data_IF_965941146104
#
_entry.id   IF_965941146104
#
_cell.length_a   1.000
_cell.length_b   1.000
_cell.length_c   1.000
_cell.angle_alpha   90.00
_cell.angle_beta   90.00
_cell.angle_gamma   90.00
#
_symmetry.space_group_name_H-M   'P 1'
#
loop_
_entity.id
_entity.type
_entity.pdbx_description
1 polymer ?
#
# COMPACT_ATOMS: atom_id res chain seq x y z
N UNK A 1 5.05 5.60 -24.89
CA UNK A 1 4.04 6.13 -24.39
C UNK A 1 2.85 4.96 -23.11
N UNK A 2 1.84 5.31 -22.24
CA UNK A 2 0.85 4.41 -21.92
C UNK A 2 -0.66 5.34 -22.00
N UNK A 3 -1.55 4.70 -22.60
CA UNK A 3 -3.13 5.10 -22.67
C UNK A 3 -3.52 4.44 -21.22
N UNK A 4 -3.96 4.99 -20.62
CA UNK A 4 -4.97 4.77 -19.68
C UNK A 4 -6.56 4.21 -20.92
N UNK A 5 -7.47 3.25 -20.57
CA UNK A 5 -8.23 3.46 -21.42
C UNK A 5 -9.84 3.21 -20.48
N UNK A 6 -9.47 2.50 -19.65
CA UNK A 6 -10.35 2.49 -18.30
C UNK A 6 -10.30 2.46 -17.16
N UNK A 7 -10.57 2.60 -15.88
CA UNK A 7 -10.29 2.96 -14.62
C UNK A 7 -11.95 2.06 -13.46
N UNK A 8 -11.14 1.81 -12.78
CA UNK A 8 -12.41 1.69 -11.71
C UNK A 8 -11.82 2.64 -10.28
N UNK A 9 -12.15 3.50 -10.19
CA UNK A 9 -12.12 4.65 -9.22
C UNK A 9 -12.19 3.92 -8.01
N UNK A 10 -13.20 3.46 -7.51
CA UNK A 10 -12.88 2.93 -5.99
C UNK A 10 -12.09 1.77 -5.59
N UNK A 11 -11.48 0.65 -6.77
CA UNK A 11 -10.80 -0.02 -6.32
C UNK A 11 -9.04 0.79 -6.96
N UNK A 12 -8.69 1.32 -7.33
CA UNK A 12 -7.86 2.04 -8.27
C UNK A 12 -7.22 1.13 -9.38
N UNK A 13 -7.90 0.53 -9.72
CA UNK A 13 -7.52 -0.93 -10.44
C UNK A 13 -8.25 0.00 -11.82
N UNK A 14 -6.96 -0.58 -12.74
CA UNK A 14 -6.66 0.55 -14.38
C UNK A 14 -6.63 -0.39 -15.84
N UNK A 15 -6.98 0.04 -16.67
CA UNK A 15 -6.62 -0.88 -17.84
C UNK A 15 -5.93 -0.16 -18.93
N UNK A 16 -4.18 -0.45 -19.02
CA UNK A 16 -3.52 0.31 -19.68
C UNK A 16 -2.99 -0.27 -20.75
N UNK A 17 -3.16 0.33 -21.63
CA UNK A 17 -2.33 -0.14 -23.26
C UNK A 17 -0.72 0.45 -23.40
N UNK A 18 0.27 -0.34 -23.27
CA UNK A 18 1.47 0.35 -23.86
C UNK A 18 1.60 -0.68 -25.13
N UNK A 19 2.30 0.08 -26.01
CA UNK A 19 2.63 -0.63 -27.14
C UNK A 19 1.49 -1.20 -28.09
N UNK A 20 1.40 -2.70 -28.50
CA UNK A 20 0.56 -3.66 -28.56
C UNK A 20 -0.08 -4.38 -27.51
N UNK A 21 0.69 -4.21 -26.78
CA UNK A 21 0.07 -4.32 -25.18
C UNK A 21 -1.39 -3.83 -24.11
N UNK A 22 -2.06 -5.01 -23.89
CA UNK A 22 -3.08 -4.13 -22.75
C UNK A 22 -3.22 -4.77 -21.74
N UNK A 23 -3.12 -4.16 -20.45
CA UNK A 23 -2.46 -4.68 -19.17
C UNK A 23 -3.75 -4.04 -18.26
N UNK A 24 -4.02 -5.20 -17.04
CA UNK A 24 -5.00 -4.64 -15.84
C UNK A 24 -3.86 -4.51 -15.02
N UNK A 25 -3.74 -3.12 -14.53
CA UNK A 25 -3.09 -2.56 -13.29
C UNK A 25 -4.10 -2.24 -11.78
N UNK A 26 -3.09 -3.01 -10.44
CA UNK A 26 -4.15 -2.63 -9.58
C UNK A 26 -3.15 -2.24 -8.28
N UNK A 27 -3.47 -1.76 -7.07
CA UNK A 27 -3.10 -1.83 -6.24
C UNK A 27 -2.37 -3.18 -5.49
N UNK A 28 -1.42 -2.99 -4.60
CA UNK A 28 -0.05 -1.91 -5.04
C UNK A 28 0.12 -2.42 -6.16
N UNK A 29 0.34 -1.14 -7.06
CA UNK A 29 0.89 -1.20 -8.07
C UNK A 29 2.36 -1.39 -8.27
N UNK A 30 2.50 -2.79 -8.53
CA UNK A 30 3.39 -3.59 -8.60
C UNK A 30 3.93 -4.28 -9.64
N UNK A 31 4.90 -4.66 -10.53
CA UNK A 31 4.76 -5.88 -11.61
C UNK A 31 4.39 -7.06 -11.68
N UNK A 32 4.69 -7.61 -10.64
CA UNK A 32 3.84 -8.91 -10.29
C UNK A 32 1.61 -8.53 -9.57
N UNK A 33 1.38 -7.61 -9.96
CA UNK A 33 0.37 -7.41 -9.60
C UNK A 33 -0.43 -6.74 -10.88
N UNK A 34 0.48 -7.02 -12.23
CA UNK A 34 0.01 -6.47 -13.43
C UNK A 34 -0.12 -7.42 -14.67
N UNK A 35 -0.95 -7.34 -15.02
CA UNK A 35 -1.62 -8.81 -15.74
C UNK A 35 -2.18 -8.09 -17.05
N UNK A 36 -1.71 -9.04 -18.06
CA UNK A 36 -1.82 -9.16 -19.60
C UNK A 36 -3.28 -9.08 -19.79
N UNK A 37 -3.97 -8.88 -20.61
CA UNK A 37 -5.25 -9.00 -20.67
C UNK A 37 -5.83 -8.89 -22.31
N UNK A 38 -6.83 -9.76 -22.50
CA UNK A 38 -7.16 -9.35 -23.85
C UNK A 38 -8.35 -7.80 -23.71
N UNK A 39 -8.64 -7.39 -25.41
CA UNK A 39 -9.59 -6.67 -25.70
C UNK A 39 -11.35 -6.85 -24.85
N UNK A 40 -11.43 -8.26 -24.71
CA UNK A 40 -12.53 -8.91 -24.47
C UNK A 40 -12.85 -8.96 -23.07
N UNK A 41 -12.22 -8.93 -22.33
CA UNK A 41 -11.73 -8.67 -20.66
C UNK A 41 -12.47 -7.23 -20.54
N UNK A 42 -11.62 -6.00 -21.35
CA UNK A 42 -11.60 -4.57 -20.93
C UNK A 42 -12.93 -3.84 -21.51
N UNK A 43 -13.76 -5.13 -22.50
CA UNK A 43 -15.10 -4.50 -22.87
C UNK A 43 -16.29 -5.21 -22.05
N UNK A 44 -15.82 -6.10 -21.63
CA UNK A 44 -16.74 -6.64 -20.06
C UNK A 44 -16.83 -6.33 -18.78
N UNK A 45 -15.54 -5.35 -18.43
CA UNK A 45 -15.16 -4.98 -17.82
C UNK A 45 -15.91 -3.43 -17.18
N UNK A 46 -16.09 -2.40 -18.31
CA UNK A 46 -17.03 -1.44 -18.72
C UNK A 46 -18.15 -1.80 -18.66
N UNK A 47 -18.53 -2.86 -19.44
CA UNK A 47 -20.23 -2.91 -19.48
C UNK A 47 -20.90 -3.40 -18.23
N UNK A 48 -20.11 -4.18 -17.65
CA UNK A 48 -20.78 -4.76 -16.33
C UNK A 48 -19.99 -4.57 -14.96
N UNK A 49 -19.07 -4.57 -15.26
CA UNK A 49 -18.21 -4.64 -13.41
C UNK A 49 -17.99 -3.13 -13.50
N UNK A 50 -18.61 -1.88 -13.98
CA UNK A 50 -18.28 -0.57 -13.67
C UNK A 50 -17.16 0.21 -13.41
N UNK A 51 -16.10 -0.17 -14.77
CA UNK A 51 -15.21 0.50 -14.94
C UNK A 51 -15.50 1.94 -16.12
N UNK A 52 -15.00 2.92 -15.81
CA UNK A 52 -15.24 4.33 -16.07
C UNK A 52 -14.51 4.19 -17.35
N UNK A 53 -14.83 3.81 -18.84
CA UNK A 53 -13.76 4.59 -19.87
C UNK A 53 -13.02 5.68 -19.61
N UNK A 54 -12.61 5.57 -19.78
CA UNK A 54 -11.25 7.34 -20.02
C UNK A 54 -10.08 6.61 -20.89
N UNK A 55 -10.16 8.27 -21.77
CA UNK A 55 -8.74 8.10 -22.59
C UNK A 55 -8.12 9.07 -22.28
N UNK A 56 -6.81 8.79 -21.25
CA UNK A 56 -6.12 9.52 -21.18
C UNK A 56 -4.54 8.97 -21.73
N UNK A 57 -3.54 9.85 -21.90
CA UNK A 57 -2.10 9.51 -22.42
C UNK A 57 -1.07 9.81 -21.34
N UNK A 58 -0.61 8.90 -21.18
CA UNK A 58 0.79 9.45 -19.96
C UNK A 58 2.43 9.33 -20.50
N UNK A 59 3.12 9.84 -20.31
CA UNK A 59 4.61 9.59 -20.90
C UNK A 59 5.52 8.13 -20.53
N UNK A 60 4.69 8.19 -19.13
CA UNK A 60 5.11 6.89 -18.13
C UNK A 60 4.25 6.68 -16.76
N UNK A 61 4.93 5.66 -16.47
CA UNK A 61 4.36 4.80 -15.38
C UNK A 61 3.70 5.46 -13.91
N UNK A 62 4.77 6.35 -13.92
CA UNK A 62 5.42 7.16 -12.55
C UNK A 62 4.37 8.58 -12.84
N UNK A 63 4.30 9.57 -13.92
CA UNK A 63 2.64 10.32 -13.79
C UNK A 63 1.44 9.16 -13.65
N UNK A 64 1.44 8.07 -14.53
CA UNK A 64 -0.02 7.68 -14.19
C UNK A 64 -0.28 6.71 -12.76
N UNK A 65 1.00 6.21 -12.56
CA UNK A 65 0.61 5.74 -11.25
C UNK A 65 -0.17 7.40 -10.12
N UNK A 66 0.57 7.86 -10.01
CA UNK A 66 0.56 9.00 -8.87
C UNK A 66 -1.02 9.86 -9.80
N UNK A 67 -1.60 9.49 -10.76
CA UNK A 67 -2.73 9.89 -10.94
C UNK A 67 -3.49 8.94 -10.42
N UNK A 68 -3.40 7.43 -10.95
CA UNK A 68 -4.69 6.35 -10.30
C UNK A 68 -4.32 6.66 -8.34
N UNK A 69 -3.36 7.31 -7.76
CA UNK A 69 -3.39 7.63 -6.15
C UNK A 69 -4.15 8.74 -6.16
N UNK A 70 -4.05 9.73 -7.13
CA UNK A 70 -4.85 11.06 -6.77
C UNK A 70 -6.36 10.37 -6.35
N UNK A 71 -6.57 9.97 -7.57
CA UNK A 71 -8.15 9.40 -7.87
C UNK A 71 -8.27 8.41 -6.98
N UNK A 72 -7.91 7.34 -6.64
CA UNK A 72 -8.41 6.66 -5.22
C UNK A 72 -8.20 7.59 -4.00
N UNK A 73 -7.53 8.09 -3.77
CA UNK A 73 -7.23 9.13 -2.78
C UNK A 73 -9.16 9.82 -2.55
N UNK A 74 -9.23 10.74 -3.60
CA UNK A 74 -10.29 11.21 -4.00
C UNK A 74 -11.56 10.67 -3.44
N UNK A 75 -11.61 9.32 -4.06
CA UNK A 75 -12.65 8.92 -3.78
C UNK A 75 -12.62 8.17 -2.12
N UNK A 76 -11.58 7.93 -1.68
CA UNK A 76 -11.71 7.78 -0.36
C UNK A 76 -11.53 9.03 0.92
N UNK A 77 -10.97 10.45 0.04
CA UNK A 77 -11.61 11.80 1.04
C UNK A 77 -13.33 11.93 0.93
N UNK A 78 -13.59 11.40 -0.68
CA UNK A 78 -15.10 11.91 -0.67
C UNK A 78 -16.12 10.48 0.33
N UNK A 79 -15.34 9.64 0.55
CA UNK A 79 -16.18 8.43 1.52
C UNK A 79 -16.18 9.32 2.65
N UNK A 80 -14.80 9.53 2.95
CA UNK A 80 -14.04 10.15 4.25
C UNK A 80 -14.63 11.51 5.02
N UNK A 81 -14.97 12.45 3.66
CA UNK A 81 -15.90 13.53 4.31
C UNK A 81 -17.38 13.22 4.38
N UNK A 82 -17.91 12.05 4.60
CA UNK A 82 -19.00 11.23 5.10
C UNK A 82 -18.55 10.97 6.67
N UNK A 83 -17.24 10.82 7.00
CA UNK A 83 -17.03 10.23 8.53
C UNK A 83 -15.38 11.20 9.10
N UNK A 84 -15.84 12.22 9.33
CA UNK A 84 -14.54 13.15 9.37
C UNK A 84 -14.57 12.93 10.51
N UNK A 85 -14.05 11.65 11.32
CA UNK A 85 -13.57 11.55 12.43
C UNK A 85 -12.74 9.96 12.31
N UNK A 86 -11.51 10.24 12.63
CA UNK A 86 -11.50 8.58 12.89
C UNK A 86 -12.07 7.37 13.94
N UNK A 87 -12.89 8.29 15.66
CA UNK A 87 -13.84 7.63 15.76
C UNK A 87 -15.12 6.74 14.90
N UNK A 88 -15.91 7.55 14.13
CA UNK A 88 -16.73 7.69 13.09
C UNK A 88 -16.50 6.22 12.19
N UNK A 89 -15.10 6.16 11.54
CA UNK A 89 -14.99 5.11 10.67
C UNK A 89 -14.67 3.56 11.83
N UNK A 90 -14.65 3.78 12.43
CA UNK A 90 -14.79 2.53 13.75
C UNK A 90 -15.50 2.31 14.61
N UNK A 91 -16.75 3.50 14.81
CA UNK A 91 -17.96 3.41 15.30
C UNK A 91 -18.84 1.87 15.53
N UNK A 92 -18.65 1.23 14.08
CA UNK A 92 -19.08 0.11 14.15
C UNK A 92 -18.38 -1.38 14.87
N UNK A 93 -16.79 -0.63 15.41
CA UNK A 93 -16.21 -1.81 16.34
C UNK A 93 -16.96 -1.81 17.44
N UNK A 94 -17.26 -0.40 18.13
CA UNK A 94 -17.16 -0.36 19.28
C UNK A 94 -18.62 -1.35 19.97
N UNK A 95 -19.52 -1.79 18.71
CA UNK A 95 -20.08 -2.95 18.39
C UNK A 95 -19.98 -4.50 18.18
N UNK A 96 -18.66 -4.76 18.00
CA UNK A 96 -18.52 -5.41 17.15
C UNK A 96 -18.37 -6.89 17.91
N UNK A 97 -18.62 -8.00 17.66
CA UNK A 97 -18.46 -9.11 18.53
C UNK A 97 -17.19 -9.75 18.79
N UNK A 98 -16.65 -9.77 19.75
CA UNK A 98 -15.81 -10.65 20.15
C UNK A 98 -14.81 -11.00 19.21
N UNK A 99 -15.59 -11.65 18.18
CA UNK A 99 -14.47 -12.84 17.40
C UNK A 99 -13.97 -11.50 16.03
N UNK A 100 -15.06 -10.66 16.22
CA UNK A 100 -14.51 -10.23 14.85
C UNK A 100 -13.10 -8.71 15.53
N UNK A 101 -13.34 -8.52 16.70
CA UNK A 101 -12.12 -7.69 17.55
C UNK A 101 -10.80 -8.42 17.34
N UNK A 102 -10.77 -9.91 17.36
CA UNK A 102 -9.91 -10.60 17.84
C UNK A 102 -9.48 -11.11 16.37
N UNK A 103 -10.44 -10.87 14.85
CA UNK A 103 -9.79 -11.03 13.92
C UNK A 103 -8.84 -9.48 13.58
N UNK A 104 -9.27 -7.83 14.06
CA UNK A 104 -8.64 -7.82 13.45
C UNK A 104 -7.53 -7.04 14.21
N UNK A 105 -7.08 -7.52 15.74
CA UNK A 105 -6.08 -7.94 16.30
C UNK A 105 -4.68 -8.87 15.49
N UNK A 106 -5.64 -9.78 15.14
CA UNK A 106 -4.84 -10.96 14.52
C UNK A 106 -4.48 -10.22 13.27
N UNK A 107 -5.07 -9.48 12.29
CA UNK A 107 -4.87 -9.15 11.04
C UNK A 107 -3.22 -7.49 11.23
N UNK A 108 -3.67 -7.48 12.27
CA UNK A 108 -2.97 -6.15 12.58
C UNK A 108 -1.53 -7.21 12.66
N UNK A 109 -1.75 -8.11 13.52
CA UNK A 109 0.13 -8.81 13.91
C UNK A 109 0.74 -9.58 13.09
N UNK A 110 -0.15 -10.48 11.90
CA UNK A 110 -0.14 -10.80 10.66
C UNK A 110 0.20 -10.23 9.91
N UNK A 111 -0.48 -8.79 9.06
CA UNK A 111 -0.19 -8.26 7.71
C UNK A 111 0.84 -7.21 8.18
N UNK A 112 -0.79 -6.09 8.92
CA UNK A 112 0.51 -4.73 8.99
C UNK A 112 1.79 -4.49 9.96
N UNK A 113 1.89 -5.07 11.06
CA UNK A 113 3.34 -5.15 11.38
C UNK A 113 4.81 -5.59 10.42
N UNK A 114 4.34 -6.80 9.51
CA UNK A 114 5.12 -7.60 9.06
C UNK A 114 5.65 -6.66 7.91
N UNK A 115 4.64 -6.06 7.49
CA UNK A 115 4.60 -5.27 5.87
C UNK A 115 5.26 -3.67 6.53
N UNK A 116 5.33 -3.45 7.80
CA UNK A 116 5.96 -2.00 7.66
C UNK A 116 4.94 -1.06 8.24
N UNK A 117 3.79 -1.27 8.46
CA UNK A 117 2.52 -0.55 8.05
C UNK A 117 2.36 -0.05 9.49
N UNK A 118 3.62 0.41 10.39
CA UNK A 118 3.31 0.92 11.97
C UNK A 118 1.88 1.77 12.37
N UNK A 119 2.18 3.06 11.09
CA UNK A 119 0.93 4.13 11.51
C UNK A 119 -0.29 3.23 11.67
N UNK A 120 -0.75 3.07 10.42
CA UNK A 120 -1.78 2.31 10.53
C UNK A 120 -2.42 1.21 11.59
N UNK A 121 -1.54 0.22 12.16
CA UNK A 121 -1.54 -0.72 13.04
C UNK A 121 -1.48 0.00 14.03
N UNK A 122 -0.75 1.26 14.74
CA UNK A 122 -1.01 2.20 15.67
C UNK A 122 -2.36 2.51 15.86
N UNK A 123 -3.22 3.48 14.68
CA UNK A 123 -4.01 4.18 14.43
C UNK A 123 -5.14 2.99 15.08
N UNK A 124 -5.29 1.44 14.30
CA UNK A 124 -6.22 0.58 14.37
C UNK A 124 -6.30 -0.17 15.50
N UNK A 125 -5.08 -0.04 16.43
CA UNK A 125 -4.92 -0.82 17.71
C UNK A 125 -5.25 0.14 19.00
N UNK A 126 -5.00 1.65 18.61
CA UNK A 126 -5.22 2.55 19.93
C UNK A 126 -6.82 2.90 19.79
N UNK A 127 -7.55 2.54 18.33
CA UNK A 127 -9.14 2.68 18.36
C UNK A 127 -9.62 1.50 19.31
N UNK A 128 -9.14 0.08 19.17
CA UNK A 128 -9.72 -1.10 19.52
C UNK A 128 -9.51 -1.05 21.15
N UNK A 129 -8.71 -0.49 21.60
CA UNK A 129 -8.31 -0.12 22.90
C UNK A 129 -8.99 0.75 23.78
N UNK A 130 -10.03 1.25 22.61
CA UNK A 130 -11.10 2.22 23.36
C UNK A 130 -12.33 1.76 23.46
N UNK A 131 -12.46 0.44 23.31
CA UNK A 131 -13.96 -0.40 23.08
C UNK A 131 -13.51 -1.16 24.46
N UNK A 132 -15.25 -1.34 25.20
CA UNK A 132 -15.58 -1.61 26.45
C UNK A 132 -14.76 -3.39 26.38
N UNK A 133 -15.29 -4.12 25.57
CA UNK A 133 -15.06 -5.64 25.11
C UNK A 133 -13.31 -5.66 24.92
N UNK A 134 -12.33 -5.18 24.56
CA UNK A 134 -11.36 -4.82 24.32
C UNK A 134 -10.75 -4.83 25.86
N UNK A 135 -11.06 -3.76 26.57
CA UNK A 135 -10.48 -3.40 27.91
C UNK A 135 -11.10 -4.51 29.11
N UNK A 136 -12.54 -5.14 28.27
CA UNK A 136 -13.02 -5.86 29.70
C UNK A 136 -12.25 -7.34 30.18
N UNK A 137 -11.88 -7.86 28.50
CA UNK A 137 -10.73 -9.45 28.05
C UNK A 137 -9.47 -9.10 28.52
N UNK A 138 -9.01 -9.51 29.92
CA UNK A 138 -7.16 -9.71 30.04
C UNK A 138 -6.73 -10.15 28.70
N UNK A 139 -7.25 -11.01 28.23
CA UNK A 139 -6.60 -11.47 26.90
C UNK A 139 -6.40 -11.10 25.65
N UNK A 140 -7.43 -10.66 25.37
CA UNK A 140 -7.85 -9.35 24.36
C UNK A 140 -6.64 -7.79 24.57
N UNK A 141 -6.94 -7.42 25.93
CA UNK A 141 -5.93 -5.90 26.24
C UNK A 141 -4.65 -6.56 26.68
N UNK A 142 -3.82 -7.18 26.79
CA UNK A 142 -2.81 -7.78 26.79
C UNK A 142 -1.78 -7.95 25.45
N UNK A 143 -2.77 -9.08 24.63
CA UNK A 143 -2.26 -8.70 23.11
C UNK A 143 -2.38 -7.60 22.39
N UNK A 144 -3.82 -6.27 22.95
CA UNK A 144 -3.43 -5.27 21.87
C UNK A 144 -2.31 -4.13 22.58
N UNK A 145 -2.13 -4.51 23.73
CA UNK A 145 -0.77 -3.62 24.19
C UNK A 145 0.42 -4.09 23.74
N UNK A 146 0.42 -5.47 23.50
CA UNK A 146 1.44 -6.05 23.04
C UNK A 146 1.97 -5.99 21.67
N UNK A 147 0.92 -5.45 21.07
CA UNK A 147 1.17 -4.92 19.39
C UNK A 147 1.15 -3.49 19.52
N UNK A 148 0.64 -2.59 20.35
CA UNK A 148 0.83 -1.21 20.11
C UNK A 148 2.71 -0.87 20.89
N UNK A 149 3.13 -1.81 21.85
CA UNK A 149 4.70 -1.79 22.01
C UNK A 149 5.08 -2.19 20.39
N UNK A 150 4.98 -2.91 19.79
CA UNK A 150 5.55 -3.76 18.76
C UNK A 150 5.58 -2.37 17.44
N UNK A 151 4.22 -1.81 17.28
CA UNK A 151 3.83 -0.33 16.63
C UNK A 151 4.97 0.70 17.22
N UNK A 152 5.35 0.71 18.41
CA UNK A 152 6.03 1.95 18.84
C UNK A 152 7.26 2.26 18.74
N UNK A 153 7.74 0.41 18.57
CA UNK A 153 8.82 -0.18 18.64
C UNK A 153 9.64 -0.05 17.20
N UNK A 154 8.53 -0.48 16.38
CA UNK A 154 8.77 -0.08 14.96
C UNK A 154 8.94 0.77 14.21
N UNK A 155 7.99 2.16 14.84
CA UNK A 155 7.77 3.17 14.87
C UNK A 155 9.49 4.32 14.94
N UNK A 156 9.18 3.68 16.04
CA UNK A 156 10.86 4.29 16.31
C UNK A 156 12.11 3.42 15.98
N UNK A 157 12.24 2.53 15.84
CA UNK A 157 13.12 2.17 14.65
C UNK A 157 12.98 2.50 13.38
N UNK A 158 11.76 2.22 12.39
CA UNK A 158 11.38 2.99 10.92
C UNK A 158 11.66 4.98 11.30
N UNK A 159 11.24 5.34 11.98
CA UNK A 159 12.05 7.24 12.14
C UNK A 159 13.56 7.32 11.72
N UNK A 160 14.12 6.20 12.27
CA UNK A 160 15.38 6.14 12.14
C UNK A 160 16.18 5.55 10.68
N UNK A 161 15.03 4.50 9.93
CA UNK A 161 15.41 4.06 8.87
C UNK A 161 15.24 4.34 7.31
N UNK A 162 14.43 5.67 7.24
CA UNK A 162 14.17 6.44 6.53
C UNK A 162 15.47 7.37 6.21
N UNK A 163 16.33 7.33 6.73
CA UNK A 163 17.80 8.12 6.75
C UNK A 163 17.81 7.62 4.90
N UNK A 164 18.25 8.78 4.10
CA UNK A 164 18.91 8.15 2.53
C UNK A 164 20.22 7.58 3.05
N UNK A 165 19.82 6.29 2.46
CA UNK A 165 20.82 4.81 2.91
C UNK A 165 21.87 5.39 2.07
N UNK A 166 23.44 6.19 2.48
CA UNK A 166 24.51 6.29 2.04
C UNK A 166 25.47 5.84 1.53
N UNK A 167 26.30 6.01 0.88
CA UNK A 167 27.33 5.20 -0.15
C UNK A 167 28.17 4.14 1.81
N UNK A 168 28.81 5.00 2.47
CA UNK A 168 28.95 4.51 3.93
C UNK A 168 27.80 3.09 4.57
N UNK A 169 26.82 3.71 4.43
CA UNK A 169 25.97 3.33 4.96
C UNK A 169 25.38 1.56 4.17
N UNK A 170 25.54 1.71 3.14
CA UNK A 170 25.25 0.37 2.14
C UNK A 170 26.51 -0.48 2.57
N UNK A 171 27.41 -0.46 2.57
CA UNK A 171 29.26 -0.59 2.78
C UNK A 171 28.77 -1.37 4.18
N UNK A 172 27.99 -1.04 5.38
CA UNK A 172 28.22 -0.78 7.06
C UNK A 172 26.69 -2.25 7.00
N UNK A 173 25.97 -1.53 6.50
CA UNK A 173 24.57 -2.09 7.00
C UNK A 173 24.43 -3.28 6.17
N UNK A 174 24.76 -3.33 4.93
CA UNK A 174 24.76 -4.85 3.68
C UNK A 174 25.99 -4.82 3.11
N UNK A 175 27.04 -5.20 3.49
CA UNK A 175 28.46 -6.14 3.39
C UNK A 175 27.96 -6.86 2.59
N UNK A 176 27.20 -8.26 2.40
CA UNK A 176 27.27 -8.94 1.18
C UNK A 176 26.43 -8.26 0.17
N UNK A 177 25.74 -7.47 0.05
CA UNK A 177 25.49 -6.78 -0.97
C UNK A 177 26.94 -6.02 -1.87
N UNK A 178 27.81 -5.13 -0.95
CA UNK A 178 28.68 -3.86 -1.36
C UNK A 178 29.48 -4.95 -1.91
N UNK A 179 29.46 -6.56 -1.48
CA UNK A 179 30.73 -7.34 -2.00
C UNK A 179 30.33 -8.27 -3.23
N UNK A 180 29.23 -7.86 -3.57
CA UNK A 180 28.41 -8.32 -5.11
C UNK A 180 28.11 -7.54 -6.00
N UNK A 181 27.85 -6.26 -5.93
CA UNK A 181 27.30 -5.74 -6.74
C UNK A 181 28.55 -3.38 -6.13
N UNK A 182 28.81 -3.26 -6.89
CA UNK A 182 29.28 -2.09 -6.63
C UNK A 182 28.34 -1.14 -6.05
N UNK A 183 28.71 -0.23 -5.22
CA UNK A 183 28.13 0.67 -4.10
C UNK A 183 27.54 1.62 -5.16
N UNK A 184 28.01 2.38 -6.01
CA UNK A 184 27.35 3.19 -7.18
C UNK A 184 26.13 2.42 -7.68
N UNK A 185 26.43 1.57 -8.24
CA UNK A 185 24.63 0.91 -8.83
C UNK A 185 23.82 0.86 -7.83
N UNK A 186 24.16 0.30 -6.41
CA UNK A 186 23.23 0.25 -5.45
C UNK A 186 22.83 1.51 -5.28
N UNK A 187 23.46 2.60 -5.31
CA UNK A 187 23.08 4.35 -4.38
C UNK A 187 22.29 4.72 -5.77
N UNK A 188 22.51 4.40 -6.78
CA UNK A 188 21.42 4.20 -8.56
C UNK A 188 20.25 3.82 -8.72
N UNK A 189 20.82 2.80 -8.53
CA UNK A 189 19.31 1.74 -8.02
C UNK A 189 18.05 1.92 -7.14
N UNK A 190 18.71 2.42 -5.75
CA UNK A 190 18.00 3.54 -5.00
C UNK A 190 17.46 4.92 -5.33
N UNK A 191 17.95 5.58 -6.02
CA UNK A 191 17.62 7.06 -6.72
C UNK A 191 16.66 6.53 -7.50
N UNK A 192 16.77 5.88 -8.37
CA UNK A 192 15.85 5.42 -9.69
C UNK A 192 14.76 4.88 -8.80
N UNK A 193 14.44 4.30 -7.63
CA UNK A 193 13.23 3.79 -7.06
C UNK A 193 12.63 5.24 -6.38
N UNK A 194 13.35 5.92 -6.30
CA UNK A 194 12.45 7.48 -4.69
C UNK A 194 12.54 7.95 -5.82
N UNK A 195 12.71 8.77 -7.18
CA UNK A 195 12.52 9.84 -7.76
C UNK A 195 11.09 8.76 -8.90
N UNK A 196 11.62 7.76 -9.38
CA UNK A 196 10.42 7.29 -9.96
C UNK A 196 9.06 6.12 -9.30
N UNK A 197 9.03 6.46 -8.36
CA UNK A 197 8.57 5.48 -7.30
C UNK A 197 8.27 4.26 -8.33
N UNK A 198 9.57 4.20 -8.61
CA UNK A 198 9.38 2.02 -9.45
C UNK A 198 9.76 1.41 -8.24
N UNK A 199 9.24 0.23 -7.74
CA UNK A 199 9.23 -0.90 -6.73
C UNK A 199 10.20 -2.03 -7.96
N UNK A 200 10.07 -1.58 -9.04
CA UNK A 200 10.35 -2.52 -10.18
C UNK A 200 12.10 -2.30 -10.97
N UNK A 201 12.91 -3.22 -10.62
CA UNK A 201 14.13 -3.38 -11.44
C UNK A 201 13.14 -3.79 -13.20
N UNK A 202 14.64 -3.16 -14.09
CA UNK A 202 14.62 -3.53 -15.45
C UNK A 202 14.94 -5.09 -15.66
N UNK A 203 13.89 -5.83 -15.59
CA UNK A 203 14.80 -7.26 -16.49
C UNK A 203 15.34 -7.22 -17.34
N UNK A 204 16.67 -7.25 -17.34
CA UNK A 204 17.72 -7.58 -18.41
C UNK A 204 17.88 -9.20 -18.08
N UNK A 205 17.36 -10.26 -18.70
CA UNK A 205 17.65 -11.30 -19.20
C UNK A 205 16.38 -11.81 -19.72
#
# INVERSE_FOLDING_TARGET
MLELLAIAREDGWAFVRQDEQLMLVKPPYRQSNLARVSEEILEKAVSVHGFEPIQQTYPGWAPLIQFLRAELSKVHESKLGILGDAELKFELLRDAPREILEDYLHRTESELIPNGEFSAALDLTTVLMGIDTIRQDATLYSRAIALLQQCNAGLAANGRVRAELTAEGVVRLFPAVAKKYPVASVMEYMRNVADRHQVMPVGAA
#
